data_IF_954684360934
#
_entry.id   IF_954684360934
#
_cell.length_a   1.000
_cell.length_b   1.000
_cell.length_c   1.000
_cell.angle_alpha   90.00
_cell.angle_beta   90.00
_cell.angle_gamma   90.00
#
_symmetry.space_group_name_H-M   'P 1'
#
loop_
_entity.id
_entity.type
_entity.pdbx_description
1 polymer ?
#
# COMPACT_ATOMS: atom_id res chain seq x y z
N UNK A 1 -14.29 -6.39 20.16
CA UNK A 1 -15.40 -6.90 19.49
C UNK A 1 -14.36 -7.95 18.13
N UNK A 2 -15.20 -8.74 18.23
CA UNK A 2 -15.13 -10.11 17.60
C UNK A 2 -15.23 -9.62 15.98
N UNK A 3 -14.30 -9.16 15.43
CA UNK A 3 -14.20 -9.69 14.00
C UNK A 3 -14.42 -10.89 13.23
N UNK A 4 -15.19 -11.34 12.77
CA UNK A 4 -15.25 -12.98 12.01
C UNK A 4 -14.14 -12.59 10.91
N UNK A 5 -13.47 -13.66 10.46
CA UNK A 5 -13.11 -13.89 8.91
C UNK A 5 -13.73 -14.49 7.89
N UNK A 6 -14.01 -14.80 7.15
CA UNK A 6 -14.56 -15.24 5.90
C UNK A 6 -13.46 -15.64 4.85
N UNK A 7 -13.31 -16.59 4.48
CA UNK A 7 -12.66 -17.28 3.68
C UNK A 7 -12.68 -16.67 2.31
N UNK A 8 -11.95 -16.46 1.47
CA UNK A 8 -12.05 -16.11 0.05
C UNK A 8 -12.44 -17.88 -0.53
N UNK A 9 -11.56 -18.77 -0.04
CA UNK A 9 -12.27 -20.29 -0.85
C UNK A 9 -13.93 -20.41 -0.38
N UNK A 10 -14.45 -19.98 0.56
CA UNK A 10 -15.76 -20.11 0.98
C UNK A 10 -16.81 -18.45 0.06
N UNK A 11 -16.28 -17.97 -0.49
CA UNK A 11 -17.17 -16.48 -0.42
C UNK A 11 -17.16 -16.60 -2.31
N UNK A 12 -15.63 -17.06 -2.68
CA UNK A 12 -15.21 -16.83 -4.17
C UNK A 12 -15.02 -18.00 -5.14
N UNK A 13 -14.40 -18.96 -3.94
CA UNK A 13 -13.89 -20.22 -4.90
C UNK A 13 -12.43 -19.84 -4.83
N UNK A 14 -11.62 -18.93 -5.05
CA UNK A 14 -10.57 -18.86 -5.36
C UNK A 14 -9.45 -17.74 -4.57
N UNK A 15 -8.06 -17.78 -4.19
CA UNK A 15 -7.38 -16.98 -3.67
C UNK A 15 -7.70 -15.32 -4.55
N UNK A 16 -8.96 -14.55 -4.66
CA UNK A 16 -8.72 -13.44 -5.70
C UNK A 16 -7.79 -12.36 -4.83
N UNK A 17 -7.23 -12.17 -3.90
CA UNK A 17 -6.66 -11.01 -3.38
C UNK A 17 -5.06 -11.50 -4.10
N UNK A 18 -4.26 -12.45 -3.61
CA UNK A 18 -3.94 -13.18 -4.33
C UNK A 18 -3.36 -13.04 -5.89
N UNK A 19 -4.37 -12.98 -6.37
CA UNK A 19 -4.83 -13.09 -8.14
C UNK A 19 -4.32 -11.39 -8.44
N UNK A 20 -5.08 -10.64 -7.36
CA UNK A 20 -4.91 -9.08 -7.89
C UNK A 20 -3.47 -8.94 -7.84
N UNK A 21 -2.77 -9.67 -6.80
CA UNK A 21 -1.09 -8.89 -6.52
C UNK A 21 -0.53 -9.45 -8.10
N UNK A 22 -0.69 -10.28 -7.62
CA UNK A 22 -0.09 -11.63 -8.89
C UNK A 22 -0.32 -11.14 -10.18
N UNK A 23 -1.51 -10.91 -10.80
CA UNK A 23 -1.74 -10.45 -12.18
C UNK A 23 -1.06 -9.57 -12.35
N UNK A 24 -0.77 -8.38 -12.13
CA UNK A 24 0.08 -6.87 -12.85
C UNK A 24 1.16 -7.56 -12.75
N UNK A 25 1.87 -8.37 -12.21
CA UNK A 25 2.92 -9.18 -12.15
C UNK A 25 3.17 -9.95 -13.06
N UNK A 26 2.45 -10.78 -13.51
CA UNK A 26 2.60 -11.64 -14.57
C UNK A 26 2.41 -11.14 -16.05
N UNK A 27 1.75 -9.97 -15.81
CA UNK A 27 1.53 -9.03 -17.03
C UNK A 27 2.76 -8.35 -17.69
N UNK A 28 3.82 -8.02 -16.22
CA UNK A 28 5.07 -7.11 -16.21
C UNK A 28 6.22 -8.45 -17.09
N UNK A 29 5.86 -10.01 -16.62
CA UNK A 29 6.64 -10.55 -17.50
C UNK A 29 6.30 -10.91 -18.84
N UNK A 30 4.87 -11.06 -18.93
CA UNK A 30 4.35 -11.08 -20.61
C UNK A 30 4.94 -10.34 -21.32
N UNK A 31 5.02 -8.63 -20.82
CA UNK A 31 5.78 -7.60 -20.92
C UNK A 31 6.95 -7.48 -22.04
N UNK A 32 7.90 -8.27 -20.97
CA UNK A 32 9.39 -8.42 -21.38
C UNK A 32 9.65 -9.55 -22.70
N UNK A 33 8.34 -10.60 -22.55
CA UNK A 33 8.77 -11.52 -24.26
C UNK A 33 8.30 -10.88 -25.08
N UNK A 34 7.54 -9.77 -25.26
CA UNK A 34 7.13 -8.87 -26.16
C UNK A 34 7.52 -7.61 -26.88
N UNK A 35 8.31 -7.99 -28.26
CA UNK A 35 8.76 -7.09 -28.88
C UNK A 35 8.39 -6.18 -29.42
N UNK A 36 7.14 -6.40 -30.42
CA UNK A 36 5.78 -5.58 -31.05
C UNK A 36 5.80 -4.44 -29.88
N UNK A 37 5.63 -2.89 -30.47
CA UNK A 37 5.31 -1.65 -29.46
C UNK A 37 3.65 -2.31 -29.48
N UNK A 38 2.69 -2.55 -30.32
CA UNK A 38 1.49 -2.56 -30.55
C UNK A 38 0.69 -3.56 -29.69
N UNK A 39 1.67 -4.89 -29.78
CA UNK A 39 0.76 -6.12 -29.21
C UNK A 39 1.65 -6.14 -27.19
N UNK A 40 2.55 -5.15 -27.14
CA UNK A 40 2.90 -4.78 -26.22
C UNK A 40 2.12 -3.79 -25.66
N UNK A 41 1.35 -2.99 -26.06
CA UNK A 41 -0.05 -2.00 -26.20
C UNK A 41 -1.36 -3.03 -25.49
N UNK A 42 -1.43 -3.87 -26.55
CA UNK A 42 -2.50 -5.06 -26.04
C UNK A 42 -2.72 -5.83 -25.09
N UNK A 43 -1.06 -6.38 -24.88
CA UNK A 43 -1.08 -7.12 -23.62
C UNK A 43 -1.17 -6.10 -22.05
N UNK A 44 -0.60 -4.96 -21.96
CA UNK A 44 -0.59 -4.29 -20.90
C UNK A 44 -1.76 -3.75 -21.00
N UNK A 45 -2.84 -2.96 -21.86
CA UNK A 45 -4.12 -2.79 -21.36
C UNK A 45 -4.91 -3.70 -21.40
N UNK A 46 -4.87 -4.94 -22.20
CA UNK A 46 -5.71 -6.48 -21.64
C UNK A 46 -5.48 -6.52 -20.59
N UNK A 47 -4.33 -6.93 -19.97
CA UNK A 47 -3.89 -7.15 -18.60
C UNK A 47 -4.17 -5.84 -17.30
N UNK A 48 -4.22 -4.89 -17.74
CA UNK A 48 -4.82 -3.92 -16.57
C UNK A 48 -6.43 -4.02 -16.66
N UNK A 49 -6.94 -4.44 -18.14
CA UNK A 49 -8.54 -4.18 -17.80
C UNK A 49 -9.11 -5.22 -17.18
N UNK A 50 -8.32 -6.72 -17.16
CA UNK A 50 -8.71 -7.58 -16.78
C UNK A 50 -8.53 -7.25 -14.71
N UNK A 51 -7.54 -6.64 -14.50
CA UNK A 51 -7.05 -6.62 -13.05
C UNK A 51 -8.42 -5.96 -12.36
N UNK A 52 -8.91 -4.87 -13.54
CA UNK A 52 -10.08 -4.17 -13.16
C UNK A 52 -11.03 -5.18 -13.22
N UNK A 53 -11.72 -5.98 -13.86
CA UNK A 53 -13.17 -6.57 -14.00
C UNK A 53 -12.85 -7.50 -12.83
N UNK A 54 -11.66 -7.76 -12.29
CA UNK A 54 -11.54 -8.60 -10.94
C UNK A 54 -11.67 -7.88 -9.85
N UNK A 55 -11.37 -6.40 -9.59
CA UNK A 55 -11.11 -6.04 -8.91
C UNK A 55 -12.94 -5.03 -8.60
N UNK A 56 -13.08 -4.80 -9.48
CA UNK A 56 -14.81 -4.33 -9.61
C UNK A 56 -15.35 -5.92 -9.31
N UNK A 57 -14.94 -7.39 -9.48
CA UNK A 57 -15.72 -8.26 -9.05
C UNK A 57 -15.94 -8.83 -7.75
N UNK A 58 -14.49 -8.42 -6.92
CA UNK A 58 -14.15 -8.26 -5.57
C UNK A 58 -15.70 -7.43 -4.84
N UNK A 59 -15.63 -6.00 -5.67
CA UNK A 59 -16.45 -5.46 -4.79
C UNK A 59 -17.68 -5.28 -4.82
N UNK A 60 -18.10 -6.45 -6.18
CA UNK A 60 -19.97 -6.01 -6.17
C UNK A 60 -20.33 -7.72 -5.53
N UNK A 61 -19.12 -8.69 -4.64
CA UNK A 61 -19.07 -10.10 -4.06
C UNK A 61 -18.81 -9.42 -2.76
N UNK A 62 -18.29 -8.32 -2.67
CA UNK A 62 -18.52 -7.63 -1.32
C UNK A 62 -19.94 -7.80 -0.21
N UNK A 63 -19.79 -8.24 0.89
CA UNK A 63 -20.96 -8.56 1.55
C UNK A 63 -20.91 -7.15 2.27
N UNK A 64 -22.05 -6.38 2.42
CA UNK A 64 -22.30 -4.72 2.96
C UNK A 64 -23.32 -5.09 4.48
N UNK A 65 -22.92 -4.42 5.26
CA UNK A 65 -23.76 -4.09 6.60
C UNK A 65 -23.38 -5.29 7.32
N UNK A 66 -22.44 -5.91 7.14
CA UNK A 66 -21.47 -6.95 8.32
C UNK A 66 -20.27 -6.15 8.09
N UNK A 67 -19.52 -6.60 9.72
CA UNK A 67 -18.44 -6.13 10.59
C UNK A 67 -17.12 -6.99 9.91
N UNK A 68 -17.50 -7.97 9.51
CA UNK A 68 -16.72 -9.48 9.24
C UNK A 68 -15.25 -8.84 7.57
N UNK A 69 -14.53 -9.29 8.36
CA UNK A 69 -13.18 -9.06 7.53
C UNK A 69 -13.42 -10.29 6.52
N UNK A 70 -13.57 -10.17 4.82
CA UNK A 70 -13.99 -10.93 3.55
C UNK A 70 -12.74 -11.29 2.92
N UNK A 71 -12.65 -12.04 2.27
CA UNK A 71 -11.73 -12.45 0.82
C UNK A 71 -10.55 -13.09 1.59
N UNK A 72 -10.79 -13.49 2.88
CA UNK A 72 -9.32 -13.68 3.50
C UNK A 72 -8.54 -14.99 3.17
N UNK A 73 -7.48 -14.49 2.94
CA UNK A 73 -6.22 -15.67 2.30
C UNK A 73 -5.53 -15.40 3.36
N UNK A 74 -5.32 -16.54 4.04
CA UNK A 74 -4.11 -17.48 4.83
C UNK A 74 -3.34 -18.81 5.18
N UNK A 75 -2.41 -17.98 4.80
CA UNK A 75 -1.26 -18.98 4.69
C UNK A 75 -0.40 -19.15 6.47
N UNK A 76 0.29 -20.64 6.71
CA UNK A 76 1.05 -21.49 7.60
C UNK A 76 2.15 -19.94 8.01
N UNK A 77 2.05 -19.69 9.12
CA UNK A 77 3.07 -18.29 9.93
C UNK A 77 4.65 -18.95 9.84
N UNK A 78 5.40 -18.07 9.24
CA UNK A 78 6.61 -18.73 9.68
C UNK A 78 7.55 -17.17 9.98
N UNK A 79 8.25 -17.74 11.04
CA UNK A 79 9.15 -16.92 11.84
C UNK A 79 7.60 -15.81 12.68
N UNK A 80 6.35 -15.83 12.98
CA UNK A 80 5.80 -15.02 13.18
C UNK A 80 4.87 -14.34 11.88
N UNK A 81 5.23 -14.48 10.56
CA UNK A 81 5.11 -13.50 9.55
C UNK A 81 4.23 -14.73 8.33
N UNK A 82 3.03 -14.15 8.39
CA UNK A 82 1.86 -14.98 8.10
C UNK A 82 1.72 -14.55 6.32
N UNK A 83 1.01 -15.23 5.80
CA UNK A 83 0.54 -14.46 4.06
C UNK A 83 -1.06 -14.43 4.47
N UNK A 84 -1.33 -13.41 5.45
CA UNK A 84 -2.66 -13.22 5.97
C UNK A 84 -3.41 -11.83 5.11
N UNK A 85 -4.22 -11.83 3.84
CA UNK A 85 -4.74 -10.84 3.30
C UNK A 85 -6.54 -11.24 4.11
N UNK A 86 -6.81 -9.60 3.80
CA UNK A 86 -8.59 -9.42 4.07
C UNK A 86 -8.73 -8.42 3.36
N UNK A 87 -10.04 -7.80 3.42
CA UNK A 87 -10.81 -6.85 2.71
C UNK A 87 -12.25 -6.44 3.75
N UNK A 88 -12.27 -5.38 4.06
CA UNK A 88 -13.75 -4.91 4.85
C UNK A 88 -13.85 -3.38 4.67
N UNK A 89 -14.71 -3.10 5.26
CA UNK A 89 -15.60 -1.49 4.40
C UNK A 89 -14.37 -0.26 5.02
N UNK A 90 -13.07 -0.45 5.44
CA UNK A 90 -12.00 0.55 5.68
C UNK A 90 -10.75 0.18 4.40
N UNK A 91 -11.20 -0.64 3.71
CA UNK A 91 -10.01 -0.33 2.46
C UNK A 91 -10.37 -1.30 1.26
N UNK A 92 -11.74 -1.54 1.35
CA UNK A 92 -12.10 -2.13 0.23
C UNK A 92 -12.19 -1.35 -1.43
N UNK A 93 -12.50 -0.16 -0.74
CA UNK A 93 -12.38 0.81 -2.02
C UNK A 93 -10.82 1.19 -2.60
N UNK A 94 -10.01 1.20 -2.22
CA UNK A 94 -8.64 1.10 -2.38
C UNK A 94 -8.01 0.71 -3.75
N UNK A 95 -8.20 -0.64 -3.55
CA UNK A 95 -8.48 -2.01 -4.47
C UNK A 95 -8.90 -1.62 -6.15
N UNK A 96 -10.13 -1.26 -5.67
CA UNK A 96 -10.72 -1.17 -7.47
C UNK A 96 -10.18 0.14 -8.06
N UNK A 97 -9.83 0.93 -7.67
CA UNK A 97 -9.50 2.90 -7.39
C UNK A 97 -8.34 2.44 -8.01
N UNK A 98 -7.74 1.85 -7.19
CA UNK A 98 -5.98 1.51 -7.72
C UNK A 98 -6.08 0.85 -8.62
N UNK A 99 -6.79 -0.42 -9.18
CA UNK A 99 -6.57 -1.03 -10.56
C UNK A 99 -6.94 0.04 -11.64
N UNK A 100 -8.69 0.69 -11.23
CA UNK A 100 -8.76 1.80 -12.47
C UNK A 100 -7.98 2.62 -12.78
N UNK A 101 -7.31 3.18 -11.77
CA UNK A 101 -6.34 4.56 -12.09
C UNK A 101 -4.83 3.42 -13.14
N UNK A 102 -4.92 2.44 -12.22
CA UNK A 102 -3.97 1.62 -13.32
C UNK A 102 -4.06 1.49 -14.63
N UNK A 103 -4.84 1.27 -14.99
CA UNK A 103 -5.64 1.45 -16.37
C UNK A 103 -5.45 2.41 -17.34
N UNK A 104 -6.23 3.04 -16.60
CA UNK A 104 -6.61 4.75 -16.89
C UNK A 104 -4.90 5.25 -17.08
N UNK A 105 -3.52 4.88 -16.46
CA UNK A 105 -2.57 5.63 -16.93
C UNK A 105 -1.73 4.93 -17.93
N UNK A 106 -2.43 3.68 -17.93
CA UNK A 106 -1.07 2.70 -19.23
C UNK A 106 -1.86 3.53 -20.33
N UNK A 107 -3.13 3.29 -20.62
CA UNK A 107 -4.00 3.89 -21.87
C UNK A 107 -3.39 5.63 -21.84
N UNK A 108 -3.15 6.23 -21.18
CA UNK A 108 -2.91 7.50 -21.11
C UNK A 108 -1.68 7.64 -21.48
N UNK A 109 -0.79 6.33 -20.72
CA UNK A 109 0.79 6.31 -21.48
C UNK A 109 1.39 6.00 -22.67
N UNK A 110 0.16 5.20 -23.45
CA UNK A 110 0.35 4.42 -24.76
C UNK A 110 0.10 5.99 -25.78
N UNK A 111 -1.26 6.44 -25.39
CA UNK A 111 -1.28 7.69 -26.36
C UNK A 111 -0.38 8.74 -26.16
N UNK A 112 0.05 8.87 -25.03
CA UNK A 112 1.11 10.12 -25.27
C UNK A 112 2.37 10.14 -25.17
N UNK A 113 3.07 8.61 -25.23
CA UNK A 113 4.42 8.38 -25.88
C UNK A 113 4.34 8.37 -26.99
N UNK A 114 3.24 7.87 -28.02
CA UNK A 114 2.98 7.41 -29.21
C UNK A 114 3.95 8.59 -30.61
N UNK A 115 4.71 9.66 -29.99
CA UNK A 115 5.29 10.04 -30.69
C UNK A 115 6.73 10.46 -30.16
N UNK A 116 7.02 9.46 -29.05
CA UNK A 116 8.35 9.20 -28.26
C UNK A 116 9.58 7.75 -28.58
N UNK A 117 10.26 7.89 -28.21
CA UNK A 117 11.26 6.92 -28.90
C UNK A 117 11.06 5.84 -28.62
N UNK A 118 11.22 4.79 -29.24
CA UNK A 118 10.62 3.37 -29.36
C UNK A 118 10.77 2.52 -27.96
N UNK A 119 10.09 2.07 -27.19
CA UNK A 119 10.24 1.03 -25.86
C UNK A 119 9.71 1.95 -24.63
N UNK A 120 9.63 2.71 -24.62
CA UNK A 120 8.98 4.20 -23.21
C UNK A 120 7.90 3.35 -22.59
N UNK A 121 6.91 3.56 -23.14
CA UNK A 121 5.78 3.38 -22.95
C UNK A 121 5.33 1.54 -22.17
N UNK A 122 5.47 0.57 -22.73
CA UNK A 122 6.09 -0.43 -22.11
C UNK A 122 6.86 -0.49 -20.83
N UNK A 123 7.61 0.01 -20.68
CA UNK A 123 8.50 -0.09 -19.29
C UNK A 123 7.85 0.92 -18.39
N UNK A 124 7.08 1.81 -19.23
CA UNK A 124 6.24 2.70 -18.43
C UNK A 124 4.65 2.14 -17.72
N UNK A 125 4.18 0.75 -18.54
CA UNK A 125 3.41 -0.02 -18.19
C UNK A 125 3.71 -0.91 -17.15
N UNK A 126 4.92 -1.44 -17.38
CA UNK A 126 5.09 -2.16 -16.22
C UNK A 126 5.82 -1.38 -15.12
N UNK A 127 6.23 -0.29 -14.59
CA UNK A 127 6.33 0.75 -13.15
C UNK A 127 5.22 0.64 -12.93
N UNK A 128 3.89 1.24 -13.32
CA UNK A 128 2.80 1.04 -13.19
C UNK A 128 2.29 0.21 -12.47
N UNK A 129 2.11 -1.24 -13.49
CA UNK A 129 1.25 -2.46 -13.03
C UNK A 129 2.35 -3.26 -11.91
N UNK A 130 3.98 -2.95 -11.99
CA UNK A 130 4.19 -3.13 -10.35
C UNK A 130 3.80 -2.45 -9.07
N UNK A 131 3.35 -0.97 -9.41
CA UNK A 131 3.51 0.24 -8.58
C UNK A 131 1.85 -0.46 -8.12
N UNK A 132 0.90 -0.89 -8.71
CA UNK A 132 -0.56 -1.63 -8.67
C UNK A 132 -0.47 -2.31 -7.46
N UNK A 133 0.50 -3.45 -8.11
CA UNK A 133 0.68 -4.60 -7.32
C UNK A 133 1.17 -4.59 -5.77
N UNK A 134 1.99 -3.74 -5.74
CA UNK A 134 2.34 -3.43 -4.44
C UNK A 134 0.98 -2.45 -3.65
N UNK A 135 0.63 -1.96 -3.92
CA UNK A 135 -0.40 -1.08 -3.68
C UNK A 135 -1.92 -2.15 -3.22
N UNK A 136 -2.39 -2.70 -3.89
CA UNK A 136 -3.20 -3.67 -3.22
C UNK A 136 -2.61 -4.71 -2.40
N UNK A 137 -1.54 -5.45 -2.76
CA UNK A 137 -0.76 -6.10 -1.31
C UNK A 137 -0.49 -5.32 -0.53
N UNK A 138 0.42 -4.26 -0.04
CA UNK A 138 -0.13 -3.03 1.14
C UNK A 138 -1.36 -2.92 1.50
N UNK A 139 -2.86 -2.74 0.63
CA UNK A 139 -4.14 -2.52 1.14
C UNK A 139 -4.09 -3.64 1.97
N UNK A 140 -3.94 -4.78 1.43
CA UNK A 140 -4.88 -6.25 1.37
C UNK A 140 -4.42 -7.03 2.41
N UNK A 141 -2.97 -6.32 2.74
CA UNK A 141 -2.13 -7.21 4.21
C UNK A 141 -3.15 -6.78 5.54
N UNK A 142 -3.30 -8.28 6.44
CA UNK A 142 -3.49 -8.12 7.77
C UNK A 142 -2.43 -8.74 8.72
N UNK A 143 -0.95 -9.07 8.09
CA UNK A 143 -0.01 -9.05 8.77
C UNK A 143 1.28 -7.73 8.42
N UNK A 144 1.21 -7.46 9.50
CA UNK A 144 1.87 -6.04 9.68
C UNK A 144 3.12 -6.24 8.74
N UNK A 145 3.62 -6.77 9.01
CA UNK A 145 5.75 -7.47 8.49
C UNK A 145 5.65 -7.80 6.35
N UNK A 146 3.71 -8.32 6.16
CA UNK A 146 3.62 -8.43 4.91
C UNK A 146 2.94 -6.50 4.21
N UNK A 147 2.44 -5.95 5.31
CA UNK A 147 2.32 -4.98 4.58
C UNK A 147 3.56 -3.80 4.83
N UNK A 148 4.46 -4.09 5.57
CA UNK A 148 5.60 -3.38 5.64
C UNK A 148 6.59 -3.49 4.25
N UNK A 149 6.61 -5.06 4.01
CA UNK A 149 7.34 -5.33 2.91
C UNK A 149 6.66 -4.90 1.60
N UNK A 150 5.11 -4.63 1.46
CA UNK A 150 4.93 -3.61 0.34
C UNK A 150 4.83 -2.85 -0.30
N UNK A 151 5.10 -2.14 1.44
CA UNK A 151 5.29 -0.38 1.73
C UNK A 151 6.95 -0.23 0.98
N UNK A 152 7.34 -1.14 1.38
CA UNK A 152 8.87 -0.79 1.04
C UNK A 152 9.12 -1.34 -0.63
N UNK A 153 8.50 -2.08 -0.75
CA UNK A 153 8.57 -2.49 -1.94
C UNK A 153 7.97 -1.83 -3.16
N UNK A 154 6.78 -0.59 -3.08
CA UNK A 154 6.24 0.15 -3.99
C UNK A 154 7.14 1.31 -4.29
N UNK A 155 8.58 1.61 -3.18
CA UNK A 155 9.27 2.56 -3.43
C UNK A 155 10.04 1.93 -4.76
N UNK A 156 10.11 1.02 -5.17
CA UNK A 156 11.32 0.91 -6.39
C UNK A 156 10.45 1.37 -7.90
N UNK A 157 9.04 1.01 -8.17
CA UNK A 157 8.57 1.09 -9.37
C UNK A 157 7.88 2.86 -8.82
N UNK A 158 8.00 3.38 -8.08
CA UNK A 158 7.81 4.53 -7.66
C UNK A 158 9.21 5.62 -7.90
N UNK A 159 10.18 5.20 -7.55
CA UNK A 159 11.67 5.48 -8.10
C UNK A 159 11.94 5.20 -9.46
N UNK A 160 11.62 4.48 -10.48
CA UNK A 160 11.41 4.12 -11.49
C UNK A 160 10.99 5.14 -12.46
N UNK A 161 9.42 5.25 -11.75
CA UNK A 161 8.44 6.26 -12.29
C UNK A 161 9.03 8.13 -12.17
N UNK A 162 9.46 8.20 -11.11
CA UNK A 162 9.96 9.86 -11.06
C UNK A 162 11.20 9.97 -11.63
N UNK A 163 11.98 9.01 -11.73
CA UNK A 163 13.59 9.86 -12.52
C UNK A 163 13.77 9.03 -13.81
N UNK A 164 13.07 8.52 -14.20
CA UNK A 164 13.29 8.02 -15.89
C UNK A 164 11.84 8.89 -16.43
N UNK A 165 11.18 9.06 -16.37
CA UNK A 165 9.96 9.67 -16.43
C UNK A 165 8.82 10.96 -15.95
N UNK A 166 9.57 11.31 -15.37
CA UNK A 166 9.71 12.86 -14.48
C UNK A 166 10.15 13.71 -15.38
N UNK A 167 9.57 15.30 -15.02
CA UNK A 167 9.63 16.66 -15.27
C UNK A 167 10.83 17.16 -15.10
N UNK A 168 11.91 17.94 -16.18
CA UNK A 168 12.80 18.89 -15.27
C UNK A 168 13.51 18.52 -15.00
N UNK A 169 15.02 19.49 -14.69
CA UNK A 169 16.37 18.46 -14.36
C UNK A 169 16.47 18.14 -12.95
N UNK A 170 15.60 18.21 -12.04
CA UNK A 170 15.50 18.36 -10.76
C UNK A 170 14.58 16.71 -10.01
N UNK A 171 14.23 15.82 -11.15
CA UNK A 171 13.65 14.69 -10.83
C UNK A 171 14.33 13.48 -10.07
N UNK A 172 15.67 13.51 -10.08
CA UNK A 172 16.58 12.69 -9.87
C UNK A 172 16.63 12.56 -8.24
N UNK A 173 16.63 14.26 -8.03
CA UNK A 173 16.84 14.80 -6.50
C UNK A 173 15.51 14.03 -5.81
N UNK A 174 14.20 14.67 -6.75
CA UNK A 174 13.16 14.88 -5.98
C UNK A 174 13.11 13.49 -5.57
N UNK A 175 13.22 12.51 -7.09
CA UNK A 175 13.37 11.05 -6.50
C UNK A 175 14.39 10.34 -5.29
N UNK A 176 15.25 10.79 -5.20
CA UNK A 176 15.92 10.81 -3.47
C UNK A 176 15.80 11.15 -2.74
N UNK A 177 15.62 12.11 -2.75
CA UNK A 177 14.52 12.37 -1.60
C UNK A 177 13.12 12.08 -1.08
N UNK A 178 12.20 11.83 -2.05
CA UNK A 178 11.02 10.93 -1.48
C UNK A 178 11.79 9.42 -0.71
N UNK A 179 12.78 8.71 -1.51
CA UNK A 179 13.03 7.47 -1.08
C UNK A 179 13.86 7.48 0.32
N UNK A 180 14.48 8.74 0.25
CA UNK A 180 15.22 8.86 2.28
C UNK A 180 13.83 9.33 3.25
N UNK A 181 12.57 9.88 2.61
CA UNK A 181 11.94 10.36 3.78
C UNK A 181 10.98 9.26 3.90
N UNK A 182 10.77 8.02 3.17
CA UNK A 182 10.09 6.63 3.04
C UNK A 182 10.95 5.34 3.95
N UNK A 183 12.35 5.57 3.21
CA UNK A 183 13.37 4.38 3.91
C UNK A 183 12.86 5.49 5.49
N UNK A 184 13.44 6.54 5.99
CA UNK A 184 13.21 6.69 7.28
C UNK A 184 11.93 6.42 8.06
N UNK A 185 10.90 6.41 7.40
CA UNK A 185 9.43 6.51 7.55
C UNK A 185 9.38 5.03 7.87
N UNK A 186 9.72 4.37 6.96
CA UNK A 186 9.58 2.61 6.90
C UNK A 186 10.61 2.25 8.18
N UNK A 187 11.58 2.51 8.49
CA UNK A 187 12.19 1.96 9.78
C UNK A 187 11.47 2.01 11.06
N UNK A 188 11.29 3.43 10.80
CA UNK A 188 10.68 3.80 12.06
C UNK A 188 9.36 2.90 12.58
N UNK A 189 8.40 2.76 11.45
CA UNK A 189 7.70 1.60 11.22
C UNK A 189 7.96 0.50 11.68
N UNK A 190 8.70 -0.39 11.09
CA UNK A 190 9.62 -1.47 11.48
C UNK A 190 9.82 -1.74 13.03
N UNK A 191 10.38 -0.46 13.35
CA UNK A 191 11.22 -0.85 14.87
C UNK A 191 9.55 -0.71 15.17
N UNK A 192 8.44 -0.27 15.24
CA UNK A 192 7.43 -0.50 15.91
C UNK A 192 6.25 -1.62 15.72
N UNK A 193 7.08 -2.35 14.94
CA UNK A 193 6.17 -3.68 14.30
C UNK A 193 6.89 -4.94 14.76
N UNK A 194 7.90 -4.80 14.84
CA UNK A 194 8.86 -5.64 15.61
C UNK A 194 8.97 -5.57 17.48
N UNK A 195 8.42 -4.00 17.86
CA UNK A 195 8.53 -4.99 19.06
C UNK A 195 6.63 -4.79 19.59
N UNK A 196 5.51 -4.82 18.44
CA UNK A 196 4.26 -5.47 18.35
C UNK A 196 4.68 -6.95 18.79
N UNK A 197 5.11 -7.44 17.72
CA UNK A 197 5.47 -9.07 18.00
C UNK A 197 6.11 -9.59 18.81
N UNK A 198 6.83 -8.58 19.37
CA UNK A 198 7.57 -8.73 20.76
C UNK A 198 6.76 -9.04 21.54
N UNK A 199 5.97 -8.02 22.26
CA UNK A 199 4.73 -7.62 23.40
C UNK A 199 3.90 -8.87 23.03
N UNK A 200 3.70 -9.27 21.71
CA UNK A 200 2.61 -10.41 21.57
C UNK A 200 3.46 -11.96 22.13
N UNK A 201 4.57 -11.97 21.77
CA UNK A 201 5.11 -13.09 22.22
C UNK A 201 5.54 -13.42 23.82
N UNK A 202 5.70 -12.37 24.61
CA UNK A 202 5.72 -12.06 25.95
C UNK A 202 4.84 -12.50 26.30
N UNK A 203 3.23 -12.27 26.24
CA UNK A 203 2.25 -12.23 26.64
C UNK A 203 1.40 -13.97 26.27
N UNK A 204 1.70 -14.28 24.99
CA UNK A 204 1.13 -15.06 25.04
C UNK A 204 1.87 -16.59 24.99
N UNK A 205 3.11 -16.98 24.86
CA UNK A 205 4.10 -17.31 25.23
C UNK A 205 4.49 -18.24 23.77
N UNK A 206 3.63 -17.89 22.73
CA UNK A 206 3.25 -18.17 21.40
C UNK A 206 4.27 -18.07 20.41
N UNK A 207 5.23 -17.46 20.90
CA UNK A 207 6.29 -16.56 20.09
C UNK A 207 5.65 -15.35 19.48
N UNK A 208 6.72 -14.96 18.37
CA UNK A 208 6.19 -13.50 17.33
C UNK A 208 5.07 -13.78 16.60
N UNK A 209 4.22 -13.03 16.93
CA UNK A 209 3.72 -13.09 15.39
C UNK A 209 2.77 -11.20 15.17
N UNK A 210 2.80 -11.01 13.83
CA UNK A 210 2.89 -10.20 13.42
C UNK A 210 0.73 -10.03 12.43
N UNK A 211 -0.01 -11.02 13.09
CA UNK A 211 -1.20 -11.01 12.22
C UNK A 211 -1.71 -10.04 13.37
N UNK A 212 -2.76 -8.73 12.24
CA UNK A 212 -3.08 -7.80 13.36
C UNK A 212 -4.44 -8.26 14.12
N UNK A 213 -5.08 -9.20 13.83
CA UNK A 213 -5.90 -10.31 14.99
C UNK A 213 -5.67 -10.58 15.85
N UNK A 214 -4.03 -11.12 15.76
CA UNK A 214 -3.67 -11.65 17.22
C UNK A 214 -2.90 -10.45 17.79
N UNK A 215 -2.68 -9.09 17.18
CA UNK A 215 -2.15 -8.42 17.75
C UNK A 215 -2.87 -7.50 18.71
N UNK A 216 -4.10 -7.33 18.10
CA UNK A 216 -5.27 -7.31 18.73
C UNK A 216 -6.22 -7.86 19.93
N UNK A 217 -5.92 -9.41 19.58
CA UNK A 217 -6.16 -9.95 20.81
C UNK A 217 -5.28 -9.99 22.25
N UNK A 218 -4.30 -9.89 21.43
CA UNK A 218 -3.08 -10.27 23.03
C UNK A 218 -2.75 -8.55 23.64
N UNK A 219 -3.33 -7.69 22.76
CA UNK A 219 -3.21 -6.56 23.79
C UNK A 219 -1.15 -5.67 23.63
N UNK A 220 -1.49 -4.37 24.10
CA UNK A 220 -0.18 -3.69 24.14
C UNK A 220 0.03 -3.31 25.67
N UNK A 221 0.50 -3.72 26.64
CA UNK A 221 1.02 -2.98 28.11
C UNK A 221 1.00 -2.07 27.89
N UNK A 222 0.45 -1.09 28.66
CA UNK A 222 0.08 0.75 29.18
C UNK A 222 1.68 1.12 28.83
N UNK A 223 2.74 0.36 29.39
CA UNK A 223 3.93 1.02 29.27
C UNK A 223 4.60 1.24 27.82
N UNK A 224 4.48 0.19 27.18
CA UNK A 224 4.92 0.14 25.79
C UNK A 224 4.34 0.42 25.12
N UNK A 225 2.53 1.05 25.17
CA UNK A 225 2.02 1.81 24.32
C UNK A 225 2.64 2.87 23.66
N UNK A 226 2.93 4.18 24.13
CA UNK A 226 3.48 5.29 23.98
C UNK A 226 4.82 5.21 23.16
N UNK A 227 5.83 4.19 23.52
CA UNK A 227 6.88 4.06 22.49
C UNK A 227 6.45 3.49 21.06
N UNK A 228 5.47 2.36 21.26
CA UNK A 228 5.36 1.77 19.88
C UNK A 228 4.28 2.88 18.95
N UNK A 229 3.71 3.62 19.80
CA UNK A 229 2.60 4.85 18.97
C UNK A 229 3.34 5.51 18.52
N UNK A 230 4.82 6.56 18.62
CA UNK A 230 5.33 7.35 18.49
C UNK A 230 5.86 6.74 17.16
N UNK A 231 6.33 5.62 17.26
CA UNK A 231 7.45 4.62 16.10
C UNK A 231 6.39 4.45 14.76
N UNK A 232 5.46 3.88 15.25
CA UNK A 232 3.88 3.63 14.20
C UNK A 232 3.61 5.06 13.53
N UNK A 233 3.17 5.89 14.60
CA UNK A 233 2.86 7.33 13.84
C UNK A 233 3.71 8.27 13.38
N UNK A 234 4.78 8.01 13.93
CA UNK A 234 6.06 8.97 12.45
C UNK A 234 5.84 8.30 11.78
N UNK A 235 6.39 6.70 11.42
CA UNK A 235 6.53 6.41 10.30
C UNK A 235 5.16 5.98 9.25
N UNK A 236 3.88 6.31 9.58
CA UNK A 236 3.26 6.45 9.08
C UNK A 236 3.11 8.03 8.58
N UNK A 237 3.14 8.84 9.45
CA UNK A 237 2.68 10.04 8.77
C UNK A 237 3.91 11.09 8.03
N UNK A 238 5.20 10.27 7.53
CA UNK A 238 5.98 10.18 6.49
C UNK A 238 4.89 10.21 5.34
N UNK A 239 4.72 9.28 4.89
CA UNK A 239 3.78 8.60 4.00
C UNK A 239 2.10 9.43 4.12
N UNK A 240 1.74 9.98 4.87
CA UNK A 240 0.44 10.75 5.00
C UNK A 240 0.68 11.75 5.10
N UNK A 241 1.80 12.64 4.03
CA UNK A 241 2.73 14.08 5.10
C UNK A 241 1.76 14.44 5.76
N UNK A 242 2.18 14.26 6.68
CA UNK A 242 1.57 15.22 7.78
C UNK A 242 2.52 15.90 8.61
N UNK A 243 2.33 17.51 8.59
CA UNK A 243 3.19 18.37 9.18
C UNK A 243 3.90 17.71 9.86
N UNK A 244 5.28 18.42 10.38
CA UNK A 244 6.11 18.80 9.30
C UNK A 244 6.75 17.75 8.24
N UNK A 245 6.39 16.56 8.08
CA UNK A 245 6.74 15.84 7.27
C UNK A 245 6.51 15.88 5.75
N UNK A 246 5.78 16.48 5.39
CA UNK A 246 5.31 16.63 3.41
C UNK A 246 6.20 17.46 3.03
N UNK A 247 7.01 17.87 3.12
CA UNK A 247 8.22 18.61 1.97
C UNK A 247 8.33 17.70 0.53
N UNK A 248 8.49 16.30 0.70
CA UNK A 248 8.80 15.69 -0.27
C UNK A 248 7.64 15.74 -1.07
N UNK A 249 6.31 15.60 -0.85
CA UNK A 249 5.52 15.12 -1.77
C UNK A 249 5.14 16.48 -2.74
N UNK A 250 5.24 17.75 -2.47
CA UNK A 250 5.20 18.99 -3.71
C UNK A 250 6.47 18.46 -4.44
N UNK A 251 7.63 18.15 -4.34
CA UNK A 251 8.63 17.74 -4.95
C UNK A 251 8.76 16.82 -6.14
N UNK A 252 7.52 15.70 -5.76
CA UNK A 252 7.32 14.48 -6.63
C UNK A 252 6.25 15.04 -7.10
N UNK A 253 5.36 15.87 -6.96
CA UNK A 253 4.57 16.40 -7.84
C UNK A 253 4.77 17.25 -8.65
N UNK A 254 5.97 17.98 -8.63
CA UNK A 254 6.33 18.92 -9.70
C UNK A 254 7.51 18.65 -10.36
N UNK A 255 7.74 17.58 -10.33
CA UNK A 255 9.10 16.52 -11.19
C UNK A 255 8.49 15.40 -11.57
N UNK A 256 7.61 14.59 -11.04
CA UNK A 256 7.20 13.88 -11.06
C UNK A 256 6.41 13.72 -12.76
N UNK A 257 6.21 12.54 -12.98
CA UNK A 257 5.22 12.68 -14.55
C UNK A 257 3.41 12.52 -13.46
N UNK A 258 2.55 13.68 -13.67
CA UNK A 258 1.56 14.12 -12.71
C UNK A 258 0.41 13.08 -12.97
N UNK A 259 0.10 13.23 -14.60
CA UNK A 259 -0.91 12.05 -14.66
C UNK A 259 -0.21 10.38 -14.69
N UNK A 260 0.58 10.39 -14.58
CA UNK A 260 1.29 9.11 -14.58
C UNK A 260 1.55 8.50 -13.09
N UNK A 261 1.15 9.56 -12.11
CA UNK A 261 1.26 9.02 -10.74
C UNK A 261 0.24 8.98 -9.91
N UNK A 262 -1.13 9.02 -10.69
CA UNK A 262 -2.57 8.59 -9.55
C UNK A 262 -2.62 8.02 -9.35
N UNK A 263 -1.98 6.73 -9.72
CA UNK A 263 -1.93 4.87 -8.49
C UNK A 263 -0.82 5.69 -7.25
N UNK A 264 0.48 6.41 -7.53
CA UNK A 264 0.97 6.97 -6.65
C UNK A 264 0.41 7.62 -5.66
N UNK A 265 -1.07 8.27 -6.10
CA UNK A 265 -1.52 9.24 -5.18
C UNK A 265 -2.55 8.28 -3.98
N UNK A 266 -2.69 7.23 -4.68
CA UNK A 266 -3.78 6.43 -3.80
C UNK A 266 -2.31 5.86 -2.91
N UNK A 267 -0.96 5.11 -3.19
CA UNK A 267 -0.11 5.10 -2.30
C UNK A 267 -0.10 6.51 -1.53
N UNK A 268 -0.75 7.31 -1.64
CA UNK A 268 -0.52 8.68 -0.30
C UNK A 268 -1.28 8.09 1.01
N UNK A 269 -2.30 7.74 0.51
CA UNK A 269 -3.41 7.60 1.51
C UNK A 269 -3.08 6.04 2.39
N UNK A 270 -1.81 4.92 1.82
CA UNK A 270 -1.85 4.15 2.88
C UNK A 270 -1.34 4.78 4.20
N UNK A 271 -0.58 6.29 4.22
CA UNK A 271 0.21 6.47 5.45
C UNK A 271 -0.83 6.66 6.77
N UNK A 272 -2.11 7.57 6.33
CA UNK A 272 -3.29 7.63 6.51
C UNK A 272 -4.17 6.32 7.13
N UNK A 273 -4.13 5.14 5.77
CA UNK A 273 -4.71 4.10 6.23
C UNK A 273 -4.00 3.30 7.47
N UNK A 274 -2.69 3.26 7.28
CA UNK A 274 -2.21 2.49 8.59
C UNK A 274 -2.17 3.33 10.30
N UNK A 275 -2.42 4.56 9.99
CA UNK A 275 -3.07 5.33 11.12
C UNK A 275 -3.88 4.79 11.58
N UNK A 276 -5.14 4.51 10.85
CA UNK A 276 -6.67 4.59 11.40
C UNK A 276 -6.71 2.81 11.60
N UNK A 277 -6.18 1.84 10.35
CA UNK A 277 -5.82 0.84 10.55
C UNK A 277 -4.78 0.16 11.54
N UNK A 278 -4.40 0.11 11.91
CA UNK A 278 -3.36 -0.63 12.90
C UNK A 278 -2.99 0.39 14.18
N UNK A 279 -2.38 1.77 14.07
CA UNK A 279 -1.62 2.44 14.79
C UNK A 279 -3.27 3.14 16.06
N UNK A 280 -4.02 3.27 15.68
CA UNK A 280 -5.63 3.61 16.65
C UNK A 280 -6.25 2.73 17.35
N UNK A 281 -6.44 1.20 16.58
CA UNK A 281 -6.59 0.37 17.39
C UNK A 281 -6.16 -0.70 18.11
N UNK A 282 -4.36 -1.06 18.12
CA UNK A 282 -3.59 -1.48 18.39
C UNK A 282 -3.30 -0.91 19.78
N UNK A 283 -3.27 0.52 20.18
CA UNK A 283 -2.55 1.47 20.64
C UNK A 283 -3.81 2.44 21.26
N UNK A 284 -4.79 2.05 21.74
CA UNK A 284 -5.70 3.25 22.28
C UNK A 284 -5.57 3.67 23.68
N UNK A 285 -4.67 3.53 24.03
CA UNK A 285 -4.48 4.43 25.34
C UNK A 285 -3.31 5.51 24.90
N UNK A 286 -2.54 5.08 23.73
CA UNK A 286 -1.45 6.12 23.87
C UNK A 286 -2.28 7.01 22.43
N UNK A 287 -3.24 6.51 21.76
CA UNK A 287 -3.70 7.12 20.72
C UNK A 287 -4.77 8.58 21.24
N UNK A 288 -5.33 8.21 22.05
CA UNK A 288 -6.55 8.70 23.23
C UNK A 288 -5.80 9.78 24.02
N UNK A 289 -4.41 9.24 24.62
CA UNK A 289 -3.67 10.52 25.47
C UNK A 289 -2.44 11.12 24.80
N UNK A 290 -2.86 10.95 23.18
CA UNK A 290 -1.99 11.95 22.08
C UNK A 290 -2.87 12.80 21.59
N UNK A 291 -3.79 12.36 21.51
CA UNK A 291 -5.08 12.95 20.14
C UNK A 291 -5.14 14.09 20.19
N UNK A 292 -4.08 15.43 21.34
CA UNK A 292 -4.31 16.53 21.06
C UNK A 292 -3.18 16.76 19.96
N UNK A 293 -2.00 16.33 20.17
CA UNK A 293 -0.82 16.36 18.84
C UNK A 293 -1.20 16.06 17.66
N UNK A 294 -2.33 14.92 17.56
CA UNK A 294 -2.55 14.60 16.15
C UNK A 294 -3.41 15.61 15.74
N UNK A 295 -4.23 16.17 16.17
CA UNK A 295 -5.29 17.44 16.59
C UNK A 295 -4.22 18.26 15.84
N UNK A 296 -3.68 18.76 16.24
CA UNK A 296 -2.80 20.11 16.07
C UNK A 296 -2.33 19.60 14.84
N UNK A 297 -1.19 18.42 14.70
CA UNK A 297 -0.28 18.30 13.60
C UNK A 297 -1.58 18.14 12.29
N UNK A 298 -2.51 18.20 12.48
CA UNK A 298 -3.71 17.63 11.25
C UNK A 298 -3.99 19.28 10.83
N UNK A 299 -4.34 19.84 12.10
CA UNK A 299 -5.42 21.85 11.72
C UNK A 299 -3.87 22.43 11.25
N UNK A 300 -2.66 21.71 11.60
CA UNK A 300 -1.45 22.78 10.86
C UNK A 300 -1.13 22.31 9.55
N UNK A 301 -1.69 20.84 9.35
CA UNK A 301 -1.34 20.40 8.30
C UNK A 301 -2.74 20.92 7.26
N UNK A 302 -3.76 21.46 7.53
CA UNK A 302 -4.62 21.51 7.05
C UNK A 302 -4.40 23.38 6.24
N UNK A 303 -4.22 24.00 7.44
CA UNK A 303 -3.81 25.40 7.25
C UNK A 303 -2.71 25.91 6.33
N UNK A 304 -1.44 24.95 6.46
CA UNK A 304 -0.18 25.29 5.83
C UNK A 304 0.47 24.17 4.47
N UNK A 305 -0.43 23.06 4.77
CA UNK A 305 0.22 22.12 3.81
C UNK A 305 -0.51 22.35 2.60
#
# INVERSE_FOLDING_TARGET
MNLNEVMAAEQVGFPILSLLIALPLVVCAALQLVRNDRAGAVVAIGGASVEVLLAAFLALRFGSGVADIQFVERSGAVLGVSWHLGVDGVNLLFIPLTALLGLLVIVYAEHATASSSTGDARHYAMATLALEAAMIGAFASLDLIVFWFFFVVELVPSWFLITRWGTGSARRRAAGEYVVFMAVGSALMLAGILLLGRNHAQITGDGYSFEFLALLEAGVPVEAQTLIFFLLFFGFAVKAPIFPFHTWLPKVLEHGPVVGMSVFLVGVKLGTYGLLRFVIPLLPGAASGWFWLMAMLGVTGTVYG
#
